data_IF_082567354385
#
_entry.id   IF_082567354385
#
_cell.length_a   1.000
_cell.length_b   1.000
_cell.length_c   1.000
_cell.angle_alpha   90.00
_cell.angle_beta   90.00
_cell.angle_gamma   90.00
#
_symmetry.space_group_name_H-M   'P 1'
#
loop_
_entity.id
_entity.type
_entity.pdbx_description
1 polymer ?
#
# COMPACT_ATOMS: atom_id res chain seq x y z
N UNK A 1 -3.37 15.39 2.24
CA UNK A 1 -2.78 15.48 3.55
C UNK A 1 -3.56 15.19 4.24
N UNK A 2 -5.32 15.61 4.57
CA UNK A 2 -5.26 15.09 6.45
C UNK A 2 -5.83 13.33 6.07
N UNK A 3 -6.11 12.95 4.93
CA UNK A 3 -5.80 11.39 4.62
C UNK A 3 -5.45 10.66 5.45
N UNK A 4 -4.02 11.02 5.36
CA UNK A 4 -2.75 10.17 5.06
C UNK A 4 -2.42 10.86 6.81
N UNK A 5 -2.28 12.49 7.23
CA UNK A 5 -2.57 12.43 8.79
C UNK A 5 -3.59 11.81 9.78
N UNK A 6 -4.71 11.63 9.06
CA UNK A 6 -5.89 10.62 10.05
C UNK A 6 -5.87 9.00 10.08
N UNK A 7 -4.83 8.67 8.86
CA UNK A 7 -4.69 7.22 9.31
C UNK A 7 -3.22 7.12 9.88
N UNK A 8 -2.29 7.95 9.28
CA UNK A 8 -1.11 8.01 10.76
C UNK A 8 -1.53 7.98 12.14
N UNK A 9 -2.49 9.05 12.20
CA UNK A 9 -3.04 9.70 13.93
C UNK A 9 -3.61 7.87 14.83
N UNK A 10 -4.44 6.71 13.55
CA UNK A 10 -5.09 5.93 13.76
C UNK A 10 -3.63 4.51 14.30
N UNK A 11 -3.07 5.02 13.32
CA UNK A 11 -1.49 3.99 13.18
C UNK A 11 -0.89 4.20 14.59
N UNK A 12 -0.26 5.03 15.14
CA UNK A 12 0.46 5.70 16.59
C UNK A 12 -0.40 5.47 17.73
N UNK A 13 -1.59 6.16 17.09
CA UNK A 13 -2.81 5.26 18.87
C UNK A 13 -3.12 3.99 19.20
N UNK A 14 -2.52 2.87 17.42
CA UNK A 14 -2.88 1.31 18.54
C UNK A 14 -1.39 0.93 18.57
N UNK A 15 -0.02 1.40 18.26
CA UNK A 15 0.74 0.85 18.40
C UNK A 15 1.48 1.20 19.75
N UNK A 16 1.27 0.23 20.72
CA UNK A 16 2.73 -1.22 19.89
C UNK A 16 1.54 -2.00 19.82
N UNK A 17 0.33 -2.31 20.11
CA UNK A 17 -0.64 -3.22 19.92
C UNK A 17 -0.98 -3.16 18.33
N UNK A 18 -1.40 -4.22 17.71
CA UNK A 18 -1.83 -4.78 16.56
C UNK A 18 -3.26 -4.86 17.00
N UNK A 19 -3.50 -5.79 17.51
CA UNK A 19 -4.83 -6.32 18.42
C UNK A 19 -5.27 -5.92 19.61
N UNK A 20 -5.46 -4.85 19.73
CA UNK A 20 -5.61 -4.45 21.29
C UNK A 20 -6.58 -5.20 22.21
N UNK A 21 -6.65 -5.69 23.60
CA UNK A 21 -5.78 -5.03 24.48
C UNK A 21 -4.11 -5.95 24.26
N UNK A 22 -4.26 -7.09 24.13
CA UNK A 22 -2.93 -8.25 24.78
C UNK A 22 -1.89 -8.30 23.49
N UNK A 23 -1.92 -7.73 22.27
CA UNK A 23 -1.64 -8.63 21.23
C UNK A 23 -0.49 -7.90 20.19
N UNK A 24 0.75 -7.50 21.22
CA UNK A 24 1.75 -6.62 20.38
C UNK A 24 2.57 -7.08 19.05
N UNK A 25 2.80 -6.11 18.55
CA UNK A 25 3.24 -6.46 16.82
C UNK A 25 4.65 -7.87 17.24
N UNK A 26 4.96 -8.01 18.00
CA UNK A 26 6.11 -9.04 18.31
C UNK A 26 5.34 -10.48 18.52
N UNK A 27 4.38 -10.62 19.16
CA UNK A 27 3.24 -11.83 19.55
C UNK A 27 2.28 -12.25 18.40
N UNK A 28 2.48 -11.18 17.51
CA UNK A 28 1.67 -11.50 16.04
C UNK A 28 2.34 -11.73 15.21
N UNK A 29 3.47 -11.77 15.08
CA UNK A 29 4.96 -12.05 14.36
C UNK A 29 5.02 -13.05 13.50
N UNK A 30 5.07 -13.17 12.30
CA UNK A 30 5.15 -14.67 12.04
C UNK A 30 6.18 -15.17 11.72
N UNK A 31 6.21 -16.29 11.79
CA UNK A 31 7.91 -17.12 11.41
C UNK A 31 8.73 -16.72 10.68
N UNK A 32 10.01 -16.86 11.02
CA UNK A 32 10.98 -15.64 10.36
C UNK A 32 11.27 -16.20 8.92
N UNK A 33 11.29 -17.49 8.91
CA UNK A 33 11.42 -18.08 7.32
C UNK A 33 10.27 -17.72 6.41
N UNK A 34 8.56 -17.28 6.96
CA UNK A 34 7.51 -17.10 6.22
C UNK A 34 7.80 -15.48 6.07
N UNK A 35 8.36 -14.66 6.23
CA UNK A 35 8.85 -13.05 6.13
C UNK A 35 9.57 -13.26 5.39
N UNK A 36 10.93 -14.14 5.28
CA UNK A 36 11.77 -14.05 4.40
C UNK A 36 11.44 -14.48 3.22
N UNK A 37 10.36 -15.07 2.67
CA UNK A 37 9.28 -15.36 1.54
C UNK A 37 8.76 -14.22 1.29
N UNK A 38 8.03 -13.93 1.85
CA UNK A 38 6.97 -12.69 1.63
C UNK A 38 7.95 -11.58 0.93
N UNK A 39 9.14 -11.29 1.82
CA UNK A 39 10.11 -9.90 1.49
C UNK A 39 10.75 -10.31 0.03
N UNK A 40 11.18 -11.35 -0.10
CA UNK A 40 11.43 -11.85 -1.86
C UNK A 40 10.25 -11.67 -2.72
N UNK A 41 9.51 -11.90 -2.35
CA UNK A 41 7.96 -12.00 -3.28
C UNK A 41 7.89 -10.66 -3.10
N UNK A 42 8.07 -9.54 -2.62
CA UNK A 42 7.50 -8.06 -2.48
C UNK A 42 8.56 -7.65 -3.35
N UNK A 43 9.58 -7.82 -3.13
CA UNK A 43 10.79 -7.18 -3.99
C UNK A 43 10.63 -6.97 -4.79
N UNK A 44 9.96 -8.24 -5.89
CA UNK A 44 10.09 -8.34 -7.27
C UNK A 44 8.58 -8.09 -7.68
N UNK A 45 7.43 -7.96 -6.92
CA UNK A 45 6.12 -8.17 -7.34
C UNK A 45 6.00 -6.88 -7.10
N UNK A 46 6.24 -5.97 -6.21
CA UNK A 46 6.03 -4.78 -5.69
C UNK A 46 6.63 -3.56 -7.30
N UNK A 47 7.67 -3.66 -7.25
CA UNK A 47 8.23 -2.51 -8.51
C UNK A 47 7.42 -3.13 -9.47
N UNK A 48 7.19 -4.47 -9.89
CA UNK A 48 6.77 -4.79 -11.36
C UNK A 48 5.43 -4.40 -11.65
N UNK A 49 4.62 -4.43 -9.94
CA UNK A 49 3.04 -3.61 -10.05
C UNK A 49 3.00 -2.39 -9.80
N UNK A 50 3.99 -1.53 -9.42
CA UNK A 50 3.92 0.10 -9.63
C UNK A 50 4.92 0.72 -11.01
N UNK A 51 5.64 -0.64 -12.04
CA UNK A 51 5.76 -0.04 -13.54
C UNK A 51 4.93 -0.29 -14.26
N UNK A 52 4.22 -1.26 -13.83
CA UNK A 52 2.95 -1.21 -14.96
C UNK A 52 1.50 -0.76 -14.51
N UNK A 53 1.71 -0.29 -13.35
CA UNK A 53 0.11 0.94 -13.06
C UNK A 53 0.86 2.36 -13.68
N UNK A 54 2.39 2.62 -13.27
CA UNK A 54 2.71 4.02 -14.19
C UNK A 54 3.12 3.67 -15.36
N UNK A 55 3.15 2.59 -16.06
CA UNK A 55 2.91 2.69 -17.37
C UNK A 55 1.64 2.96 -18.16
N UNK A 56 0.49 2.61 -17.40
CA UNK A 56 -0.94 2.66 -18.30
C UNK A 56 -1.28 4.14 -17.92
N UNK A 57 -0.98 4.59 -16.82
CA UNK A 57 -0.85 6.10 -16.34
C UNK A 57 -0.28 7.11 -17.73
N UNK A 58 1.25 6.94 -18.01
CA UNK A 58 1.77 7.22 -18.76
C UNK A 58 1.11 6.81 -20.48
N UNK A 59 0.67 5.68 -20.28
CA UNK A 59 0.40 5.32 -22.03
C UNK A 59 -1.17 5.82 -22.12
N UNK A 60 -2.04 5.86 -20.91
CA UNK A 60 -3.46 6.75 -21.37
C UNK A 60 -3.74 8.42 -20.60
N UNK A 61 -2.40 9.18 -20.62
CA UNK A 61 -2.60 10.12 -20.21
C UNK A 61 -2.61 10.89 -21.32
N UNK A 62 -3.64 11.96 -21.42
CA UNK A 62 -4.00 12.94 -22.14
C UNK A 62 -5.06 12.51 -23.46
N UNK A 63 -5.16 11.44 -23.19
CA UNK A 63 -6.38 10.89 -24.19
C UNK A 63 -8.17 10.88 -23.49
N UNK A 64 -8.47 11.87 -22.55
CA UNK A 64 -9.48 12.44 -22.62
C UNK A 64 -9.41 14.07 -22.85
N UNK A 65 -10.22 13.93 -24.44
CA UNK A 65 -10.14 15.26 -24.73
C UNK A 65 -11.61 15.68 -24.47
N UNK A 66 -11.46 17.02 -23.63
CA UNK A 66 -12.53 17.50 -23.09
C UNK A 66 -14.09 17.60 -23.89
N UNK A 67 -13.96 17.54 -24.84
CA UNK A 67 -14.47 18.11 -26.42
C UNK A 67 -15.45 16.81 -26.88
N UNK A 68 -15.31 15.57 -26.06
CA UNK A 68 -15.41 14.56 -26.45
C UNK A 68 -17.57 13.73 -25.99
N UNK A 69 -17.42 15.14 -25.42
CA UNK A 69 -18.89 14.28 -23.92
C UNK A 69 -20.19 15.05 -23.67
N UNK A 70 -19.98 16.62 -24.73
CA UNK A 70 -21.16 17.01 -24.49
C UNK A 70 -20.97 17.84 -25.97
N UNK A 71 -21.81 17.35 -26.69
CA UNK A 71 -22.23 18.36 -28.21
C UNK A 71 -23.70 17.24 -28.37
#
# INVERSE_FOLDING_TARGET
AIFVLCFLGLAISNYPYLVPPDLTIWDVAAAPSSHVFVLIGVTFLLPMILFYTAFVYWTFRGKVKADSGYH
#
